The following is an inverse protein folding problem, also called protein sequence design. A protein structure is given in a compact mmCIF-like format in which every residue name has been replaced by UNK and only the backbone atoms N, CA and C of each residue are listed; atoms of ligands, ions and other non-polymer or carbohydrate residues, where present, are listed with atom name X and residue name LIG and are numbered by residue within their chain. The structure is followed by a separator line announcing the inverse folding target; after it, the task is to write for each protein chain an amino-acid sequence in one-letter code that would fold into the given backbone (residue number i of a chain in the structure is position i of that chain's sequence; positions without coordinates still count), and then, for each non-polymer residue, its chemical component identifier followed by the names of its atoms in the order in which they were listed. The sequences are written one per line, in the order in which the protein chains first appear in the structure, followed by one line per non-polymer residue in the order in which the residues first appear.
data_IF_654622480861
#
_entry.id   IF_654622480861
#
_cell.length_a   1.000
_cell.length_b   1.000
_cell.length_c   1.000
_cell.angle_alpha   90.00
_cell.angle_beta   90.00
_cell.angle_gamma   90.00
#
_symmetry.space_group_name_H-M   'P 1'
#
loop_
_entity.id
_entity.type
_entity.pdbx_description
1 polymer ?
#
# COMPACT_ATOMS: atom_id res chain seq x y z
N UNK A 1 -5.33 7.10 14.65
CA UNK A 1 -6.58 6.40 14.42
C UNK A 1 -7.01 6.01 13.39
N UNK A 2 -6.54 4.79 13.29
CA UNK A 2 -7.54 3.97 11.73
C UNK A 2 -9.00 3.20 12.28
N UNK A 3 -10.13 3.67 11.94
CA UNK A 3 -11.64 2.88 12.05
C UNK A 3 -12.07 2.08 10.93
N UNK A 4 -12.11 1.27 11.15
CA UNK A 4 -12.34 0.03 10.81
C UNK A 4 -14.27 -0.18 10.20
N UNK A 5 -14.82 -0.17 9.30
CA UNK A 5 -15.97 -0.38 8.86
C UNK A 5 -17.01 -1.43 8.29
N UNK A 6 -16.89 -2.68 8.64
CA UNK A 6 -17.28 -3.75 7.95
C UNK A 6 -18.48 -4.14 7.37
N UNK A 7 -18.53 -3.85 6.13
CA UNK A 7 -19.77 -3.49 5.48
C UNK A 7 -20.36 -4.91 4.96
N UNK A 8 -19.61 -5.59 4.94
CA UNK A 8 -19.83 -7.18 4.84
C UNK A 8 -20.09 -8.43 6.27
N UNK A 9 -20.39 -9.31 5.61
CA UNK A 9 -20.36 -11.21 7.25
C UNK A 9 -18.98 -10.99 7.40
N UNK A 10 -17.80 -10.86 8.21
CA UNK A 10 -16.66 -11.21 8.15
C UNK A 10 -16.36 -12.03 9.63
N UNK A 11 -15.85 -12.81 9.40
CA UNK A 11 -15.75 -14.20 11.25
C UNK A 11 -14.47 -12.71 12.03
N UNK A 12 -14.56 -13.57 12.85
CA UNK A 12 -13.73 -12.53 14.22
C UNK A 12 -11.99 -12.91 13.69
N UNK A 13 -11.93 -14.03 13.32
CA UNK A 13 -10.93 -14.35 12.83
C UNK A 13 -10.01 -13.26 12.22
N UNK A 14 -11.25 -13.19 10.57
CA UNK A 14 -10.41 -11.92 9.57
C UNK A 14 -10.74 -10.88 10.00
N UNK A 15 -11.74 -10.28 10.92
CA UNK A 15 -11.56 -8.84 11.60
C UNK A 15 -10.07 -8.89 12.53
N UNK A 16 -10.03 -9.95 13.17
CA UNK A 16 -8.54 -9.48 14.03
C UNK A 16 -7.28 -9.19 13.29
N UNK A 17 -7.63 -9.89 11.90
CA UNK A 17 -6.38 -9.83 10.95
C UNK A 17 -6.24 -8.17 10.33
N UNK A 18 -7.37 -7.45 9.92
CA UNK A 18 -7.85 -6.32 9.67
C UNK A 18 -7.38 -5.16 11.25
N UNK A 19 -7.80 -5.69 12.22
CA UNK A 19 -7.63 -4.57 13.16
C UNK A 19 -6.28 -4.80 13.97
N UNK A 20 -5.12 -6.46 13.46
CA UNK A 20 -3.74 -5.78 13.65
C UNK A 20 -3.03 -4.91 12.50
N UNK A 21 -3.74 -5.02 11.43
CA UNK A 21 -2.98 -4.50 9.98
C UNK A 21 -3.34 -2.41 10.57
N UNK A 22 -4.57 -2.48 11.45
CA UNK A 22 -4.52 -1.00 11.76
C UNK A 22 -3.86 -0.32 12.80
N UNK A 23 -3.58 -1.60 13.52
CA UNK A 23 -2.56 -0.78 14.73
C UNK A 23 -1.32 -1.16 14.38
N UNK A 24 -0.97 -1.76 13.55
CA UNK A 24 0.41 -1.95 12.65
C UNK A 24 1.05 -0.39 12.38
N UNK A 25 -0.46 -0.43 11.16
CA UNK A 25 0.19 1.42 10.35
C UNK A 25 -0.18 2.32 11.45
N UNK A 26 -0.91 2.23 12.96
CA UNK A 26 -0.79 3.39 13.67
C UNK A 26 0.22 3.61 14.55
N UNK A 27 0.75 1.98 14.71
CA UNK A 27 2.20 2.47 15.16
C UNK A 27 3.15 3.03 14.19
N UNK A 28 3.54 3.01 12.99
CA UNK A 28 4.32 3.80 12.12
C UNK A 28 3.97 5.43 11.76
N UNK A 29 2.83 5.27 11.73
CA UNK A 29 2.18 6.65 11.01
C UNK A 29 1.30 7.13 11.94
N UNK A 30 1.33 8.60 12.00
CA UNK A 30 0.66 9.27 12.88
C UNK A 30 -0.72 9.27 12.37
N UNK A 31 -1.63 9.03 12.74
CA UNK A 31 -3.46 8.81 12.17
C UNK A 31 -3.86 9.40 12.99
N UNK A 32 -4.10 9.88 13.52
CA UNK A 32 -4.88 11.38 14.84
C UNK A 32 -4.19 12.41 14.54
N UNK A 33 -6.08 12.94 13.40
CA UNK A 33 -5.59 14.68 12.80
C UNK A 33 -6.90 14.92 13.29
N UNK A 34 -6.82 16.37 12.86
CA UNK A 34 -7.46 17.11 13.08
C UNK A 34 -9.04 16.80 12.65
N UNK A 35 -10.10 16.75 13.73
CA UNK A 35 -11.46 16.07 13.21
C UNK A 35 -12.47 17.13 12.15
N UNK A 36 -12.53 16.24 11.15
CA UNK A 36 -13.66 16.45 9.98
C UNK A 36 -14.52 16.32 10.16
N UNK A 37 -15.54 16.89 9.46
CA UNK A 37 -17.05 16.39 9.76
C UNK A 37 -17.16 15.29 8.18
N UNK A 38 -17.93 14.41 7.98
CA UNK A 38 -17.53 13.34 6.75
C UNK A 38 -18.95 12.59 6.83
N UNK A 39 -19.65 12.88 5.91
CA UNK A 39 -21.40 12.47 6.39
C UNK A 39 -21.95 12.19 7.63
N UNK A 40 -21.73 13.10 8.50
CA UNK A 40 -22.81 13.74 9.37
C UNK A 40 -22.02 12.89 10.76
N UNK A 41 -21.03 12.35 10.51
CA UNK A 41 -19.64 11.93 11.45
C UNK A 41 -18.63 12.97 11.45
N UNK A 42 -18.22 12.93 13.31
CA UNK A 42 -17.02 13.87 13.21
C UNK A 42 -15.68 12.63 13.45
N UNK A 43 -14.93 13.34 13.12
CA UNK A 43 -13.52 11.91 12.52
C UNK A 43 -12.35 12.91 12.21
N UNK A 44 -11.77 12.00 13.64
CA UNK A 44 -10.18 12.74 14.03
C UNK A 44 -9.51 11.75 13.96
N UNK A 45 -9.95 10.96 12.76
CA UNK A 45 -8.88 9.61 12.11
C UNK A 45 -9.20 9.05 10.61
N UNK A 46 -8.87 8.09 10.48
CA UNK A 46 -9.05 7.59 9.28
C UNK A 46 -10.29 6.64 9.12
N UNK A 47 -11.58 6.52 8.46
CA UNK A 47 -12.61 5.92 8.60
C UNK A 47 -12.18 4.86 7.22
N UNK A 48 -12.44 3.41 7.27
CA UNK A 48 -12.18 2.30 6.23
C UNK A 48 -13.19 1.52 6.49
N UNK A 49 -13.89 1.83 5.27
CA UNK A 49 -15.01 0.52 4.66
C UNK A 49 -14.52 -0.18 4.31
N UNK A 50 -14.46 -1.44 4.82
CA UNK A 50 -13.95 -3.10 4.52
C UNK A 50 -15.07 -3.88 4.05
N UNK A 51 -14.84 -4.66 2.67
CA UNK A 51 -15.50 -5.78 2.41
C UNK A 51 -15.00 -6.98 1.87
N UNK A 52 -15.62 -8.32 2.11
CA UNK A 52 -15.22 -9.28 1.31
C UNK A 52 -16.35 -9.82 0.29
N UNK A 53 -16.14 -10.09 -0.87
CA UNK A 53 -17.04 -10.14 -1.59
C UNK A 53 -16.52 -10.31 -3.06
N UNK A 54 -17.67 -10.90 -4.07
CA UNK A 54 -16.82 -11.15 -5.28
C UNK A 54 -15.93 -10.31 -6.16
N UNK A 55 -14.95 -10.28 -6.76
CA UNK A 55 -14.20 -9.46 -7.56
C UNK A 55 -14.33 -9.82 -8.85
N UNK A 56 -13.56 -10.87 -9.59
CA UNK A 56 -13.34 -11.14 -10.35
C UNK A 56 -13.17 -13.09 -10.50
N UNK A 57 -12.82 -13.38 -9.15
CA UNK A 57 -12.58 -15.24 -9.26
C UNK A 57 -11.13 -15.29 -8.82
N UNK A 58 -11.27 -16.36 -8.78
CA UNK A 58 -9.52 -17.11 -8.12
C UNK A 58 -8.45 -16.50 -9.37
N UNK A 59 -7.64 -16.64 -8.45
CA UNK A 59 -5.91 -16.30 -8.69
C UNK A 59 -5.83 -14.87 -9.69
N UNK A 60 -6.85 -13.75 -9.52
CA UNK A 60 -7.09 -12.75 -10.12
C UNK A 60 -6.45 -11.49 -9.15
N UNK A 61 -7.40 -10.46 -8.66
CA UNK A 61 -7.61 -9.82 -7.67
C UNK A 61 -7.54 -10.10 -6.66
N UNK A 62 -6.55 -10.85 -5.86
CA UNK A 62 -6.86 -10.71 -4.11
C UNK A 62 -7.31 -9.46 -3.25
N UNK A 63 -7.45 -8.51 -3.48
CA UNK A 63 -7.63 -7.14 -2.78
C UNK A 63 -7.92 -5.83 -3.80
N UNK A 64 -8.99 -4.75 -3.13
CA UNK A 64 -8.32 -3.35 -4.00
C UNK A 64 -8.28 -2.25 -2.65
N UNK A 65 -7.73 -1.45 -2.67
CA UNK A 65 -8.03 -0.28 -2.10
C UNK A 65 -7.66 1.24 -2.95
N UNK A 66 -8.35 2.16 -2.02
CA UNK A 66 -7.61 3.19 -1.79
C UNK A 66 -8.39 4.45 -1.29
N UNK A 67 -8.11 5.55 -1.04
CA UNK A 67 -8.66 7.00 -0.09
C UNK A 67 -10.16 7.20 -1.42
N UNK A 68 -11.33 7.45 -0.38
CA UNK A 68 -12.77 7.86 -1.04
C UNK A 68 -12.58 9.18 -1.10
N UNK A 69 -12.27 9.77 0.40
CA UNK A 69 -12.02 11.50 0.70
C UNK A 69 -10.88 11.96 1.17
N UNK A 70 -10.55 13.26 0.87
CA UNK A 70 -9.54 13.58 1.66
C UNK A 70 -9.23 14.73 2.35
N UNK A 71 -8.69 15.24 3.50
CA UNK A 71 -8.80 16.40 4.04
C UNK A 71 -8.64 17.57 3.56
N UNK A 72 -9.06 19.00 3.79
CA UNK A 72 -9.03 20.18 2.86
C UNK A 72 -7.44 20.80 3.38
N UNK A 73 -6.73 21.38 2.80
CA UNK A 73 -5.38 21.69 2.89
C UNK A 73 -4.29 20.16 3.00
N UNK A 74 -4.07 19.67 3.69
CA UNK A 74 -2.90 18.46 3.87
C UNK A 74 -3.50 17.62 2.59
N UNK A 75 -4.36 16.63 1.62
CA UNK A 75 -4.89 16.21 1.12
C UNK A 75 -4.71 14.56 1.64
N UNK A 76 -4.79 14.59 3.32
CA UNK A 76 -4.76 13.04 3.49
C UNK A 76 -6.11 12.27 3.85
N UNK A 77 -6.18 11.25 3.67
CA UNK A 77 -7.55 10.84 3.87
C UNK A 77 -8.31 10.44 4.58
N UNK A 78 -9.30 10.87 4.48
CA UNK A 78 -10.35 10.74 5.74
C UNK A 78 -11.06 9.22 5.90
N UNK A 79 -11.59 9.08 4.40
CA UNK A 79 -12.30 7.81 4.03
C UNK A 79 -11.66 7.30 3.18
N UNK A 80 -11.82 5.62 3.02
CA UNK A 80 -11.48 4.90 1.93
C UNK A 80 -11.99 3.96 2.09
N UNK A 81 -11.77 2.99 1.31
CA UNK A 81 -12.27 1.29 0.99
C UNK A 81 -11.30 0.44 0.84
N UNK A 82 -11.33 -0.69 1.45
CA UNK A 82 -11.23 -1.93 1.24
C UNK A 82 -11.78 -3.22 0.88
N UNK A 83 -11.49 -3.84 -0.38
CA UNK A 83 -12.37 -5.13 -0.45
C UNK A 83 -11.24 -6.29 -1.28
N UNK A 84 -11.53 -7.14 -0.45
CA UNK A 84 -11.05 -8.40 -1.02
C UNK A 84 -11.87 -9.57 -1.73
N UNK A 85 -11.27 -10.41 -2.96
CA UNK A 85 -12.30 -11.57 -3.30
C UNK A 85 -12.64 -12.63 -2.65
N UNK A 86 -13.84 -13.40 -2.27
CA UNK A 86 -14.18 -14.01 -1.68
C UNK A 86 -13.87 -15.64 -1.90
N UNK A 87 -13.35 -15.53 -3.17
CA UNK A 87 -12.24 -16.79 -4.21
C UNK A 87 -11.38 -16.99 -3.46
N UNK A 88 -10.44 -15.95 -2.88
CA UNK A 88 -8.99 -15.81 -2.65
C UNK A 88 -8.89 -15.69 -1.20
N UNK A 89 -9.64 -15.52 -0.36
CA UNK A 89 -9.24 -15.00 1.03
C UNK A 89 -8.85 -16.53 1.69
N UNK A 90 -9.77 -17.97 1.35
CA UNK A 90 -9.30 -19.18 2.23
C UNK A 90 -8.09 -19.59 1.64
N UNK A 91 -7.78 -18.92 0.24
CA UNK A 91 -6.46 -19.66 0.05
C UNK A 91 -5.02 -18.90 0.77
N UNK A 92 -5.60 -17.28 0.68
CA UNK A 92 -4.41 -16.50 1.71
C UNK A 92 -4.60 -16.79 2.95
N UNK A 93 -5.19 -17.11 3.77
CA UNK A 93 -5.72 -17.80 5.19
C UNK A 93 -4.78 -19.27 5.03
N UNK A 94 -4.81 -19.77 4.41
CA UNK A 94 -3.81 -21.49 4.08
C UNK A 94 -2.73 -21.03 4.03
N UNK A 95 -2.19 -19.87 3.05
CA UNK A 95 -0.82 -19.67 2.92
C UNK A 95 -0.47 -18.73 4.11
N UNK A 96 -0.86 -18.38 5.24
CA UNK A 96 -0.71 -17.16 5.92
C UNK A 96 -0.04 -15.82 5.13
N UNK A 97 -0.56 -15.34 4.10
CA UNK A 97 -0.46 -14.49 3.62
C UNK A 97 -2.05 -13.49 3.60
N UNK A 98 -2.82 -13.77 4.31
CA UNK A 98 -4.11 -12.93 4.01
C UNK A 98 -3.76 -11.48 5.01
N UNK A 99 -3.18 -11.63 5.74
CA UNK A 99 -2.76 -10.18 6.72
C UNK A 99 -1.64 -9.39 5.99
N UNK A 100 -0.86 -9.78 4.89
CA UNK A 100 -0.27 -9.43 4.57
C UNK A 100 -0.63 -8.38 3.71
N UNK A 101 -1.46 -9.33 2.66
CA UNK A 101 -2.30 -8.30 1.83
C UNK A 101 -3.43 -7.24 2.66
N UNK A 102 -3.89 -7.51 3.57
CA UNK A 102 -4.37 -6.62 4.08
C UNK A 102 -4.01 -5.59 4.66
N UNK A 103 -2.74 -5.64 5.22
CA UNK A 103 -1.53 -4.64 5.11
C UNK A 103 -1.45 -3.74 4.28
N UNK A 104 -0.62 -4.28 3.42
CA UNK A 104 -0.56 -4.06 2.22
C UNK A 104 -1.79 -3.27 1.30
N UNK A 105 -2.99 -3.37 0.88
CA UNK A 105 -4.09 -2.88 0.62
C UNK A 105 -4.45 -1.56 1.69
N UNK A 106 -4.21 -1.80 2.74
CA UNK A 106 -4.33 -0.32 3.72
C UNK A 106 -3.51 0.79 3.73
N UNK A 107 -2.38 -0.22 3.04
CA UNK A 107 -1.31 0.91 2.81
C UNK A 107 -1.59 1.87 1.65
N UNK A 108 -2.53 1.13 0.72
CA UNK A 108 -3.05 2.12 -0.42
C UNK A 108 -4.10 2.95 -0.16
N UNK A 109 -4.95 2.81 1.21
CA UNK A 109 -5.35 3.76 1.47
C UNK A 109 -4.85 4.75 1.86
N UNK A 110 -3.89 4.77 2.92
CA UNK A 110 -3.62 5.70 3.28
C UNK A 110 -2.40 7.03 2.44
N UNK A 111 -2.45 6.21 0.98
CA UNK A 111 -1.97 6.98 0.23
C UNK A 111 -0.76 6.65 -0.58
N UNK A 112 -0.48 5.32 -0.26
CA UNK A 112 0.71 5.23 -1.24
C UNK A 112 1.03 4.02 -2.64
N UNK A 113 1.50 4.97 -3.33
CA UNK A 113 0.95 4.54 -4.29
C UNK A 113 -0.56 5.00 -5.54
N UNK A 114 -1.22 5.57 -4.60
CA UNK A 114 -2.63 6.00 -4.91
C UNK A 114 -2.90 7.57 -4.93
N UNK A 115 -2.18 8.08 -4.38
CA UNK A 115 -1.96 9.77 -4.03
C UNK A 115 -0.38 10.21 -4.88
N UNK A 116 0.78 9.15 -5.01
CA UNK A 116 1.92 10.11 -5.06
C UNK A 116 2.24 11.02 -6.23
N UNK A 117 1.17 10.34 -7.43
CA UNK A 117 0.72 11.76 -8.83
C UNK A 117 0.31 12.50 -8.57
N UNK A 118 -0.68 12.41 -7.35
CA UNK A 118 -1.88 13.46 -7.03
C UNK A 118 -0.70 14.61 -6.50
N UNK A 119 0.42 14.00 -5.25
CA UNK A 119 1.41 15.00 -4.56
C UNK A 119 2.36 15.73 -5.49
N UNK A 120 2.64 15.22 -6.94
CA UNK A 120 3.74 15.89 -7.78
C UNK A 120 4.78 14.89 -7.70
N UNK A 121 4.88 13.75 -6.99
CA UNK A 121 6.00 12.81 -6.57
C UNK A 121 6.59 11.44 -7.58
N UNK A 122 5.54 12.31 -8.77
CA UNK A 122 6.25 10.74 -9.73
C UNK A 122 6.43 11.30 -10.91
N UNK A 123 7.61 11.00 -11.22
CA UNK A 123 8.52 11.31 -12.15
C UNK A 123 8.62 10.34 -13.46
N UNK A 124 8.56 10.62 -14.96
CA UNK A 124 8.49 9.76 -16.40
C UNK A 124 7.30 8.63 -16.46
N UNK A 125 6.00 9.21 -15.72
CA UNK A 125 4.78 8.61 -15.95
C UNK A 125 4.63 8.38 -16.98
N UNK A 126 4.38 7.07 -17.37
CA UNK A 126 3.50 6.10 -18.26
C UNK A 126 5.13 5.90 -19.16
N UNK A 127 6.27 6.10 -18.83
CA UNK A 127 7.26 5.67 -19.48
C UNK A 127 7.70 4.28 -18.90
N UNK A 128 8.82 3.50 -19.46
CA UNK A 128 9.55 2.37 -18.99
C UNK A 128 9.86 2.04 -17.61
N UNK A 129 10.46 3.77 -17.51
CA UNK A 129 11.41 4.07 -15.93
C UNK A 129 10.70 5.50 -15.15
N UNK A 130 9.46 4.66 -14.69
CA UNK A 130 8.75 5.71 -14.10
C UNK A 130 9.47 5.89 -12.50
N UNK A 131 9.80 6.70 -11.81
CA UNK A 131 10.16 6.91 -10.31
C UNK A 131 9.98 7.85 -9.69
N UNK A 132 9.74 7.61 -8.39
CA UNK A 132 9.21 8.54 -7.06
C UNK A 132 10.28 8.90 -6.80
N UNK A 133 9.83 10.51 -6.41
CA UNK A 133 10.95 11.38 -6.20
C UNK A 133 10.59 12.16 -4.89
N UNK A 134 9.99 11.66 -4.14
CA UNK A 134 10.09 12.54 -2.69
C UNK A 134 10.95 12.47 -2.17
N UNK A 135 11.83 13.06 -1.18
CA UNK A 135 13.09 12.81 -0.84
C UNK A 135 13.35 12.26 0.38
N UNK A 136 12.53 11.76 1.45
CA UNK A 136 12.49 11.01 2.72
C UNK A 136 13.05 9.66 1.66
N UNK A 137 12.24 9.09 1.01
CA UNK A 137 12.03 7.90 0.20
C UNK A 137 13.42 7.23 -0.66
N UNK A 138 13.92 9.26 -1.38
CA UNK A 138 15.28 8.43 -1.89
C UNK A 138 16.49 8.40 -1.13
N UNK A 139 16.17 9.65 0.35
CA UNK A 139 17.62 8.93 1.23
C UNK A 139 17.53 7.73 1.77
N UNK A 140 16.29 6.86 2.24
CA UNK A 140 16.44 5.43 2.55
C UNK A 140 16.61 4.55 1.53
N UNK A 141 16.42 5.22 0.10
CA UNK A 141 16.94 3.71 -0.91
C UNK A 141 18.55 4.30 -1.00
N UNK A 142 19.42 5.19 -0.93
CA UNK A 142 20.53 5.41 -0.59
C UNK A 142 21.25 4.50 0.27
N UNK A 143 20.19 4.74 1.43
CA UNK A 143 21.58 4.14 2.83
C UNK A 143 20.98 2.40 2.45
N UNK A 144 19.95 2.05 1.96
CA UNK A 144 19.88 0.58 1.35
C UNK A 144 21.09 0.40 0.34
N UNK A 145 21.71 1.14 0.02
CA UNK A 145 23.13 0.73 -1.15
C UNK A 145 21.97 1.12 -2.57
N UNK A 146 21.28 1.96 -2.79
CA UNK A 146 20.52 2.51 -3.67
C UNK A 146 21.47 3.71 -4.59
N UNK A 147 21.63 3.83 -6.09
CA UNK A 147 22.59 4.27 -6.60
C UNK A 147 22.07 5.90 -7.23
N UNK A 148 20.54 5.75 -7.24
CA UNK A 148 19.84 6.58 -8.07
C UNK A 148 19.24 8.13 -7.51
N UNK A 149 19.32 9.06 -7.86
CA UNK A 149 18.55 10.10 -7.23
C UNK A 149 16.91 10.28 -7.07
N UNK A 150 16.38 9.06 -7.55
CA UNK A 150 14.40 8.89 -7.39
C UNK A 150 14.45 7.19 -7.66
N UNK A 151 13.86 7.03 -6.86
CA UNK A 151 13.44 5.60 -6.28
C UNK A 151 12.18 4.37 -7.52
N UNK A 152 12.74 3.90 -8.05
CA UNK A 152 12.44 2.99 -9.10
C UNK A 152 11.03 2.39 -8.85
N UNK A 153 9.73 2.65 -9.42
CA UNK A 153 8.99 2.55 -9.29
C UNK A 153 8.34 1.36 -10.18
N UNK A 154 7.52 0.82 -10.11
CA UNK A 154 6.77 -0.61 -10.61
C UNK A 154 6.40 0.07 -12.38
N UNK A 155 7.15 -0.36 -13.25
CA UNK A 155 6.66 -0.03 -14.48
C UNK A 155 6.47 -1.34 -15.28
N UNK A 156 5.63 -2.14 -14.57
CA UNK A 156 5.18 -2.81 -15.52
C UNK A 156 4.08 -3.52 -14.82
N UNK A 157 2.82 -4.47 -14.70
CA UNK A 157 1.47 -5.17 -14.93
C UNK A 157 0.41 -4.34 -15.33
N UNK A 158 -0.76 -3.88 -14.60
CA UNK A 158 -1.73 -2.91 -15.28
C UNK A 158 -1.98 -2.26 -14.35
N UNK A 159 -3.01 -0.96 -15.05
CA UNK A 159 -3.64 0.25 -14.03
C UNK A 159 -3.31 -0.08 -12.83
N UNK A 160 -3.64 -1.06 -11.94
CA UNK A 160 -3.83 -1.82 -10.75
C UNK A 160 -2.49 -1.34 -9.60
N UNK A 161 -1.10 -1.84 -10.92
CA UNK A 161 0.29 -2.01 -10.42
C UNK A 161 0.89 -0.99 -10.45
N UNK A 162 1.06 -0.65 -11.97
CA UNK A 162 2.07 0.60 -12.99
C UNK A 162 1.94 1.42 -12.00
N UNK A 163 3.15 2.31 -11.55
CA UNK A 163 3.55 3.46 -10.51
C UNK A 163 2.62 3.23 -9.05
N UNK A 164 2.23 2.30 -8.74
CA UNK A 164 1.25 2.23 -7.37
C UNK A 164 2.00 1.91 -6.42
N UNK A 165 3.42 1.13 -6.94
CA UNK A 165 4.17 -0.12 -5.73
C UNK A 165 5.45 0.21 -6.26
N UNK A 166 6.17 -0.37 -5.54
CA UNK A 166 7.83 -0.73 -5.81
C UNK A 166 7.72 -1.47 -6.97
N UNK A 167 8.99 -1.05 -7.27
CA UNK A 167 9.77 -1.86 -8.46
C UNK A 167 10.01 -3.29 -7.96
N UNK A 168 9.23 -4.82 -8.47
CA UNK A 168 9.52 -5.60 -7.96
C UNK A 168 11.08 -5.85 -7.99
N UNK A 169 11.57 -5.85 -9.44
CA UNK A 169 13.05 -6.18 -10.11
C UNK A 169 13.88 -5.40 -9.39
N UNK A 170 14.00 -4.66 -8.01
CA UNK A 170 14.60 -4.19 -7.52
C UNK A 170 14.32 -4.47 -6.13
N UNK A 171 13.25 -4.46 -5.35
CA UNK A 171 12.59 -4.74 -4.46
C UNK A 171 12.26 -5.59 -3.44
N UNK A 172 12.39 -6.68 -4.23
CA UNK A 172 11.87 -8.44 -4.16
C UNK A 172 10.72 -8.12 -2.87
N UNK A 173 10.95 -8.75 -1.82
CA UNK A 173 9.85 -9.38 -1.09
C UNK A 173 9.14 -7.99 -0.49
N UNK A 174 9.66 -6.68 -0.28
CA UNK A 174 9.23 -5.73 0.39
C UNK A 174 7.58 -5.84 0.59
N UNK A 175 6.74 -5.60 1.08
CA UNK A 175 5.42 -5.36 1.41
C UNK A 175 4.65 -4.54 0.22
N UNK A 176 5.29 -3.53 0.09
CA UNK A 176 4.79 -2.71 -0.76
C UNK A 176 5.22 -2.87 -2.12
N UNK A 177 5.68 -4.23 -2.89
CA UNK A 177 5.91 -4.26 -4.28
C UNK A 177 4.06 -4.83 -4.63
N UNK A 178 4.22 -4.94 -5.94
CA UNK A 178 3.05 -5.23 -6.31
C UNK A 178 2.64 -6.80 -7.04
N UNK A 179 3.57 -7.52 -5.97
CA UNK A 179 2.89 -8.73 -6.16
C UNK A 179 3.39 -9.90 -4.70
N UNK A 180 3.02 -10.95 -4.01
CA UNK A 180 2.79 -11.73 -3.20
C UNK A 180 4.30 -12.77 -3.35
N UNK A 181 5.76 -11.74 -2.75
CA UNK A 181 6.88 -12.80 -2.82
C UNK A 181 7.72 -12.80 -1.22
N UNK A 182 8.37 -13.63 -1.50
CA UNK A 182 8.94 -14.03 -0.13
C UNK A 182 8.08 -14.62 0.74
N UNK A 183 8.56 -14.67 1.98
CA UNK A 183 7.80 -14.92 2.96
C UNK A 183 8.00 -13.95 4.02
N UNK A 184 8.82 -13.27 4.37
CA UNK A 184 8.54 -12.32 5.41
C UNK A 184 7.75 -11.14 5.26
N UNK A 185 7.67 -10.47 4.09
CA UNK A 185 6.95 -9.34 3.73
C UNK A 185 7.36 -7.67 4.34
N UNK A 186 8.30 -7.67 4.90
CA UNK A 186 8.68 -6.38 5.91
C UNK A 186 8.24 -5.31 5.14
N UNK A 187 7.45 -3.92 5.83
CA UNK A 187 7.45 -3.38 5.74
C UNK A 187 8.99 -2.36 6.37
N UNK A 188 9.92 -1.68 4.76
CA UNK A 188 10.54 -1.06 4.79
C UNK A 188 11.04 0.60 5.39
N UNK A 189 12.35 1.08 6.15
CA UNK A 189 12.26 2.33 6.00
C UNK A 189 11.55 3.20 5.00
N UNK A 190 11.81 2.51 3.81
CA UNK A 190 11.75 2.91 2.28
C UNK A 190 10.27 3.61 2.25
N UNK A 191 9.53 2.16 2.52
CA UNK A 191 8.25 2.40 2.15
C UNK A 191 7.54 3.60 3.61
N UNK A 192 7.73 3.53 4.61
CA UNK A 192 7.69 4.62 5.81
C UNK A 192 7.97 5.58 5.46
N UNK A 193 8.97 6.38 5.25
CA UNK A 193 9.64 7.05 4.73
C UNK A 193 8.76 7.98 2.97
N UNK A 194 8.01 7.54 2.67
CA UNK A 194 7.35 7.80 1.24
C UNK A 194 6.05 8.34 1.71
N UNK A 195 5.50 7.85 3.28
CA UNK A 195 4.73 8.54 3.36
C UNK A 195 4.49 9.94 4.06
N UNK A 196 5.98 10.11 4.77
CA UNK A 196 6.46 10.82 5.25
C UNK A 196 6.62 12.11 3.75
N UNK A 197 7.01 11.74 2.54
CA UNK A 197 7.00 12.35 1.60
C UNK A 197 5.37 12.96 1.14
N UNK A 198 4.30 12.28 1.67
CA UNK A 198 2.89 12.39 1.13
C UNK A 198 2.32 13.45 2.06
N UNK A 199 3.09 13.92 3.24
CA UNK A 199 3.23 14.57 4.09
C UNK A 199 2.59 13.85 5.70
N UNK A 200 2.64 13.05 6.23
CA UNK A 200 2.38 12.18 7.19
C UNK A 200 2.94 12.55 8.61
N UNK A 201 3.26 12.39 9.59
CA UNK A 201 4.16 12.19 10.90
C UNK A 201 4.30 10.77 11.07
N UNK A 202 5.71 10.16 10.85
CA UNK A 202 6.20 8.53 10.83
C UNK A 202 6.74 8.61 11.49
N UNK A 203 7.24 7.04 12.18
CA UNK A 203 8.19 6.77 13.01
C UNK A 203 8.87 5.74 11.99
N UNK A 204 10.17 5.69 11.23
CA UNK A 204 10.97 5.41 10.83
C UNK A 204 12.07 4.35 11.65
N UNK A 205 11.87 4.21 12.80
CA UNK A 205 12.32 3.34 13.62
C UNK A 205 11.33 1.85 13.84
N UNK A 206 10.35 2.44 13.52
CA UNK A 206 9.13 0.97 13.55
C UNK A 206 8.98 0.17 12.13
N UNK A 207 9.76 0.55 11.39
CA UNK A 207 10.25 -0.74 10.05
C UNK A 207 10.95 -2.08 10.53
N UNK A 208 10.68 -2.88 9.66
CA UNK A 208 11.03 -4.29 9.86
C UNK A 208 12.52 -4.29 9.14
N UNK A 209 13.37 -5.54 9.22
CA UNK A 209 14.55 -5.10 9.25
C UNK A 209 14.39 -5.59 7.56
N UNK A 210 14.97 -5.17 6.87
CA UNK A 210 15.29 -5.02 5.29
C UNK A 210 16.66 -4.59 4.48
N UNK A 211 16.74 -5.55 3.20
CA UNK A 211 17.99 -4.63 2.77
C UNK A 211 17.53 -5.13 1.17
N UNK A 212 18.45 -4.41 -0.14
CA UNK A 212 17.99 -4.59 -1.21
C UNK A 212 18.61 -5.94 -1.68
N UNK A 213 17.54 -6.74 -2.51
CA UNK A 213 17.74 -8.20 -2.89
C UNK A 213 19.51 -8.23 -3.91
N UNK A 214 19.91 -8.99 -4.02
CA UNK A 214 20.77 -9.07 -5.16
C UNK A 214 19.92 -9.99 -6.01
N UNK A 215 20.98 -10.07 -7.72
CA UNK A 215 19.85 -10.84 -8.40
C UNK A 215 19.81 -12.13 -8.15
N UNK A 216 20.14 -13.14 -7.84
CA UNK A 216 20.40 -14.13 -7.14
C UNK A 216 19.60 -14.25 -5.55
N UNK A 217 19.11 -13.46 -5.14
CA UNK A 217 18.00 -13.44 -4.13
C UNK A 217 16.60 -13.25 -4.40
N UNK A 218 17.02 -12.34 -5.89
CA UNK A 218 15.30 -12.12 -6.45
C UNK A 218 15.25 -13.31 -7.78
N UNK A 219 15.99 -14.14 -8.06
CA UNK A 219 15.86 -15.20 -8.62
C UNK A 219 15.50 -16.61 -8.13
N UNK A 220 16.18 -16.98 -7.07
CA UNK A 220 15.56 -18.08 -5.36
C UNK A 220 14.38 -17.32 -4.99
N UNK A 221 13.51 -15.93 -5.05
CA UNK A 221 12.42 -15.99 -5.08
C UNK A 221 11.23 -16.02 -6.37
N UNK A 222 11.94 -16.70 -7.17
CA UNK A 222 11.07 -16.50 -8.41
C UNK A 222 11.04 -15.35 -9.55
N UNK A 223 11.39 -14.18 -9.05
CA UNK A 223 11.61 -13.40 -9.62
C UNK A 223 12.50 -12.86 -10.56
N UNK A 224 12.51 -13.30 -11.99
CA UNK A 224 13.20 -13.24 -12.94
C UNK A 224 13.25 -12.11 -14.14
N UNK A 225 11.66 -11.87 -13.98
CA UNK A 225 11.17 -11.17 -15.54
C UNK A 225 10.51 -9.41 -14.86
N UNK A 226 10.43 -8.55 -15.84
CA UNK A 226 9.86 -7.49 -15.32
C UNK A 226 8.29 -7.82 -16.07
N UNK A 227 7.85 -8.61 -16.59
CA UNK A 227 6.89 -8.40 -17.23
C UNK A 227 5.87 -9.77 -16.37
N UNK A 228 5.66 -9.46 -15.05
CA UNK A 228 4.71 -10.27 -14.28
C UNK A 228 3.22 -9.72 -14.81
N UNK A 229 2.34 -10.43 -15.00
CA UNK A 229 0.36 -9.55 -15.03
C UNK A 229 0.68 -9.60 -13.47
N UNK A 230 -0.03 -8.49 -12.96
CA UNK A 230 -0.34 -8.48 -11.18
C UNK A 230 -1.51 -8.89 -11.08
N UNK A 231 -1.69 -10.49 -10.19
CA UNK A 231 -2.56 -10.76 -9.66
C UNK A 231 -2.56 -10.61 -8.14
N UNK A 232 -2.42 -9.69 -7.51
CA UNK A 232 -2.44 -9.11 -6.28
C UNK A 232 -3.55 -8.33 -6.08
N UNK A 233 -3.42 -7.20 -6.88
CA UNK A 233 -3.99 -6.25 -6.16
C UNK A 233 -4.77 -5.08 -7.62
N UNK A 234 -5.87 -4.75 -7.49
CA UNK A 234 -6.15 -3.46 -7.95
C UNK A 234 -5.92 -2.28 -7.26
N UNK A 235 -5.10 -1.44 -7.08
CA UNK A 235 -5.31 -0.03 -6.72
C UNK A 235 -6.63 0.31 -6.99
N UNK A 236 -6.97 0.55 -6.29
CA UNK A 236 -8.29 1.41 -6.28
C UNK A 236 -7.65 2.62 -6.52
N UNK A 237 -8.19 3.27 -8.06
CA UNK A 237 -8.17 4.78 -7.91
C UNK A 237 -9.18 5.29 -7.89
N UNK A 238 -9.65 5.49 -7.08
CA UNK A 238 -11.23 6.78 -6.80
C UNK A 238 -10.80 7.91 -6.86
N UNK A 239 -11.27 9.07 -7.79
CA UNK A 239 -11.10 10.22 -8.12
C UNK A 239 -11.83 10.43 -6.44
N UNK A 240 -10.63 10.65 -5.52
CA UNK A 240 -11.45 10.85 -3.84
C UNK A 240 -11.74 12.60 -4.14
N UNK A 241 -12.44 12.75 -3.27
CA UNK A 241 -13.27 13.90 -3.46
C UNK A 241 -12.78 14.99 -2.36
N UNK A 242 -11.76 15.93 -2.06
CA UNK A 242 -11.27 16.90 -1.35
C UNK A 242 -12.29 17.46 -0.84
N UNK A 243 -12.67 17.45 1.00
CA UNK A 243 -13.83 17.90 1.36
C UNK A 243 -13.70 19.14 1.78
N UNK A 244 -14.63 20.10 1.54
CA UNK A 244 -14.89 21.74 1.52
C UNK A 244 -14.39 22.38 2.98
#
# INVERSE_FOLDING_TARGET
MITLDFTTPISDARRGAFTRAADRWDSIIETAFEPVTFEGRRLDGLLIEVSISPIDGPEGVLGQAGPTALRPGSELPVAGIMQFDTADVERLERNASFEDVVLHEMAHVLGFGTLWARAGLVQASGTNDPRFTGAGATQEYRDLGGSEAAVPIANTGGAGTREGHWRELVFGDELLTGFLSGAQRPISRLSIASFQDLGYDVDLAAADAYTLPNFRALAEMGITEAVRVCDLCRMGRPEPVVLN
#
